data_IF_487843538950
#
_entry.id   IF_487843538950
#
_cell.length_a   1.000
_cell.length_b   1.000
_cell.length_c   1.000
_cell.angle_alpha   90.00
_cell.angle_beta   90.00
_cell.angle_gamma   90.00
#
_symmetry.space_group_name_H-M   'P 1'
#
loop_
_entity.id
_entity.type
_entity.pdbx_description
1 polymer ?
#
# COMPACT_ATOMS: atom_id res chain seq x y z
N UNK A 1 -19.24 -12.20 -4.40
CA UNK A 1 -18.49 -11.66 -5.51
C UNK A 1 -17.94 -10.11 -5.80
N UNK A 2 -17.04 -10.46 -5.84
CA UNK A 2 -16.14 -9.24 -6.38
C UNK A 2 -16.06 -7.43 -5.44
N UNK A 3 -15.56 -8.04 -3.93
CA UNK A 3 -15.74 -6.56 -3.21
C UNK A 3 -13.54 -6.48 -4.45
N UNK A 4 -13.36 -5.53 -5.15
CA UNK A 4 -12.50 -5.37 -5.75
C UNK A 4 -11.43 -5.19 -4.83
N UNK A 5 -10.37 -6.17 -4.24
CA UNK A 5 -8.68 -5.95 -3.67
C UNK A 5 -8.24 -4.44 -3.56
N UNK A 6 -9.32 -3.91 -2.41
CA UNK A 6 -8.87 -2.00 -2.72
C UNK A 6 -7.29 -1.94 -1.90
N UNK A 7 -6.81 -3.09 -1.71
CA UNK A 7 -5.30 -3.01 -1.14
C UNK A 7 -4.73 -4.15 -1.44
N UNK A 8 -3.17 -4.26 -1.31
CA UNK A 8 -2.96 -5.41 -1.04
C UNK A 8 -1.38 -5.26 -0.25
N UNK A 9 -1.07 -6.23 0.56
CA UNK A 9 -0.07 -6.40 1.54
C UNK A 9 1.07 -6.04 0.99
N UNK A 10 1.98 -5.50 1.58
CA UNK A 10 3.48 -4.77 1.29
C UNK A 10 4.36 -5.14 1.74
N UNK A 11 5.73 -4.95 1.69
CA UNK A 11 7.20 -4.86 2.74
C UNK A 11 6.92 -6.25 3.25
N UNK A 12 7.37 -6.17 4.86
CA UNK A 12 7.85 -7.48 5.56
C UNK A 12 6.79 -8.18 5.45
N UNK A 13 5.12 -7.44 5.71
CA UNK A 13 4.04 -8.26 6.02
C UNK A 13 4.17 -9.32 4.63
N UNK A 14 4.03 -9.03 3.26
CA UNK A 14 4.12 -9.68 2.11
C UNK A 14 5.31 -10.53 1.81
N UNK A 15 6.44 -10.36 2.74
CA UNK A 15 7.36 -11.34 2.55
C UNK A 15 6.82 -12.95 3.70
N UNK A 16 6.82 -12.33 4.54
CA UNK A 16 6.00 -13.01 5.45
C UNK A 16 4.75 -13.63 5.20
N UNK A 17 4.34 -13.35 4.52
CA UNK A 17 2.85 -14.27 3.89
C UNK A 17 3.29 -14.84 3.03
N UNK A 18 4.29 -14.58 2.09
CA UNK A 18 5.26 -15.34 1.93
C UNK A 18 5.69 -16.92 1.64
N UNK A 19 6.37 -16.62 2.70
CA UNK A 19 7.74 -17.55 3.33
C UNK A 19 6.96 -18.09 3.91
N UNK A 20 5.61 -18.11 5.04
CA UNK A 20 5.63 -18.66 6.49
C UNK A 20 3.75 -19.20 5.82
N UNK A 21 2.75 -18.69 4.85
CA UNK A 21 1.52 -18.87 5.05
C UNK A 21 0.33 -17.91 6.07
N UNK A 22 1.08 -17.53 7.15
CA UNK A 22 0.86 -16.86 8.39
C UNK A 22 0.04 -15.20 8.15
N UNK A 23 -1.14 -15.12 8.38
CA UNK A 23 -1.00 -13.43 8.32
C UNK A 23 -1.37 -12.73 9.70
N UNK A 24 -0.43 -13.45 11.08
CA UNK A 24 -0.18 -13.10 12.16
C UNK A 24 0.88 -12.43 12.29
N UNK A 25 1.15 -11.46 12.18
CA UNK A 25 2.22 -10.29 12.07
C UNK A 25 2.78 -9.12 13.38
N UNK A 26 3.23 -9.08 14.12
CA UNK A 26 3.61 -8.42 15.58
C UNK A 26 4.55 -7.19 14.68
N UNK A 27 4.57 -6.73 13.63
CA UNK A 27 5.32 -5.85 13.15
C UNK A 27 4.19 -5.06 12.76
N UNK A 28 4.49 -3.45 12.20
CA UNK A 28 4.18 -2.81 11.41
C UNK A 28 3.42 -3.59 10.23
N UNK A 29 2.05 -2.86 9.79
CA UNK A 29 1.79 -2.95 8.83
C UNK A 29 1.99 -1.82 7.96
N UNK A 30 2.31 -2.74 6.58
CA UNK A 30 2.45 -2.06 5.23
C UNK A 30 1.19 -2.74 4.46
N UNK A 31 0.40 -1.64 3.61
CA UNK A 31 -0.01 -1.92 2.27
C UNK A 31 0.36 -0.79 0.96
N UNK A 32 -0.33 -1.30 -0.11
CA UNK A 32 0.11 -1.50 -1.45
C UNK A 32 -1.65 -0.62 -1.45
N UNK A 33 -1.63 0.75 -2.12
CA UNK A 33 -3.39 1.04 -2.58
C UNK A 33 -3.45 1.68 -4.26
N UNK A 34 -4.54 1.79 -5.19
CA UNK A 34 -4.08 2.67 -6.09
C UNK A 34 -5.06 3.61 -5.60
N UNK A 35 -4.38 4.61 -6.28
CA UNK A 35 -4.77 5.79 -6.07
C UNK A 35 -6.11 6.21 -5.99
N UNK A 36 -6.58 5.52 -7.27
CA UNK A 36 -8.31 5.70 -7.14
C UNK A 36 -9.02 5.16 -6.15
N UNK A 37 -8.54 4.02 -5.30
CA UNK A 37 -9.38 3.42 -4.43
C UNK A 37 -8.47 3.98 -3.02
N UNK A 38 -8.07 4.72 -2.85
CA UNK A 38 -7.37 4.92 -1.59
C UNK A 38 -8.65 5.90 -0.55
N UNK A 39 -9.73 6.53 -1.40
CA UNK A 39 -10.22 7.01 -0.67
C UNK A 39 -11.96 6.06 0.28
N UNK A 40 -11.27 4.79 -0.36
CA UNK A 40 -12.20 4.19 0.07
C UNK A 40 -11.57 3.13 1.07
N UNK A 41 -10.66 3.29 1.33
CA UNK A 41 -9.49 2.97 2.89
C UNK A 41 -9.48 3.58 3.66
N UNK A 42 -9.55 5.21 3.49
CA UNK A 42 -9.60 5.95 3.80
C UNK A 42 -10.75 6.27 4.95
N UNK A 43 -11.85 5.89 4.65
CA UNK A 43 -13.75 6.06 4.80
C UNK A 43 -13.39 5.17 6.28
N UNK A 44 -12.63 3.95 5.87
CA UNK A 44 -12.87 2.71 6.97
C UNK A 44 -11.76 2.68 8.19
N UNK A 45 -10.57 3.73 7.90
CA UNK A 45 -9.58 3.66 9.22
C UNK A 45 -10.77 4.88 10.04
N UNK A 46 -10.61 4.35 11.94
CA UNK A 46 -11.22 4.72 12.55
C UNK A 46 -10.69 6.34 12.77
N UNK A 47 -11.47 7.07 13.23
CA UNK A 47 -11.09 8.89 13.40
C UNK A 47 -10.39 9.13 15.17
N UNK A 48 -10.19 8.30 15.47
CA UNK A 48 -9.45 7.98 16.51
C UNK A 48 -8.13 8.04 16.25
N UNK A 49 -7.56 7.75 15.39
CA UNK A 49 -6.25 7.48 14.69
C UNK A 49 -5.78 8.86 13.60
N UNK A 50 -4.62 9.03 14.25
CA UNK A 50 -4.04 10.20 13.34
C UNK A 50 -3.29 10.13 12.06
N UNK A 51 -3.69 10.03 10.84
CA UNK A 51 -3.45 10.12 9.28
C UNK A 51 -2.47 11.14 9.03
N UNK A 52 -1.45 11.02 8.72
CA UNK A 52 -0.12 11.73 7.74
C UNK A 52 0.34 11.56 6.46
N UNK A 53 0.33 12.70 5.79
CA UNK A 53 0.50 12.18 4.65
C UNK A 53 2.07 12.93 4.29
N UNK A 54 2.62 12.10 3.09
CA UNK A 54 4.21 12.06 2.66
C UNK A 54 3.51 12.24 1.55
N UNK A 55 3.82 13.28 0.86
CA UNK A 55 3.89 13.72 -0.67
C UNK A 55 5.21 13.02 -1.57
N UNK A 56 5.01 13.79 -2.78
CA UNK A 56 5.45 12.85 -4.02
C UNK A 56 7.69 13.50 -3.47
N UNK A 57 7.92 14.21 -2.68
CA UNK A 57 9.01 14.90 -2.39
C UNK A 57 9.25 14.35 -0.84
N UNK A 58 8.56 13.69 -0.55
CA UNK A 58 9.26 12.89 0.93
C UNK A 58 8.68 13.62 1.57
N UNK A 59 7.93 15.26 2.29
CA UNK A 59 7.50 15.53 2.90
C UNK A 59 6.21 15.09 3.62
N UNK A 60 6.21 14.94 4.73
CA UNK A 60 4.97 14.62 5.92
C UNK A 60 4.66 16.16 5.93
N UNK A 61 3.01 16.04 5.71
CA UNK A 61 2.28 16.88 5.93
C UNK A 61 0.78 16.55 6.44
N UNK A 62 0.02 17.27 7.46
CA UNK A 62 -1.29 17.18 7.38
C UNK A 62 -2.31 16.74 6.49
N UNK A 63 -3.03 16.20 6.95
CA UNK A 63 -3.87 15.06 5.21
C UNK A 63 -5.16 16.10 4.83
N UNK A 64 -5.48 17.12 5.20
CA UNK A 64 -6.18 18.16 4.76
C UNK A 64 -5.85 19.23 3.83
N UNK A 65 -4.27 19.28 3.71
CA UNK A 65 -4.04 20.12 3.27
C UNK A 65 -2.71 20.26 1.45
N UNK A 66 -3.29 18.51 1.27
CA UNK A 66 -2.64 17.55 0.66
C UNK A 66 -3.66 16.99 -0.45
N UNK A 67 -3.72 17.23 -1.99
CA UNK A 67 -4.67 16.62 -3.25
C UNK A 67 -4.32 15.37 -3.17
N UNK A 68 -4.59 14.70 -3.45
CA UNK A 68 -5.03 13.26 -3.44
C UNK A 68 -3.70 12.74 -4.81
N UNK A 69 -3.85 14.07 -5.86
CA UNK A 69 -2.23 13.44 -6.89
C UNK A 69 -0.87 13.81 -6.70
N UNK A 70 -0.81 14.24 -5.48
CA UNK A 70 0.41 14.92 -4.96
C UNK A 70 0.59 13.83 -3.48
N UNK A 71 -0.02 12.98 -3.46
CA UNK A 71 0.16 11.80 -2.42
C UNK A 71 1.00 10.88 -2.84
N UNK A 72 2.23 10.57 -2.13
CA UNK A 72 2.75 9.15 -2.33
C UNK A 72 2.53 7.90 -1.69
N UNK A 73 2.66 8.05 0.34
CA UNK A 73 2.20 7.67 0.89
C UNK A 73 1.37 7.74 2.00
N UNK A 74 0.44 7.44 2.92
CA UNK A 74 0.08 7.54 4.35
C UNK A 74 0.88 6.74 5.72
N UNK A 75 0.56 7.58 6.46
CA UNK A 75 0.96 6.75 7.58
C UNK A 75 -0.11 7.27 8.96
N UNK A 76 -0.62 5.64 9.03
CA UNK A 76 -1.43 6.00 10.15
C UNK A 76 -0.86 5.63 11.86
N UNK A 77 -1.13 6.60 12.61
CA UNK A 77 -0.70 6.40 14.22
C UNK A 77 -1.92 6.07 14.89
N UNK A 78 -1.71 5.49 15.99
CA UNK A 78 -2.54 4.99 17.11
C UNK A 78 -1.55 6.30 18.15
N UNK A 79 -1.99 7.33 18.58
CA UNK A 79 -1.36 7.82 19.45
C UNK A 79 0.46 8.83 18.87
N UNK A 80 1.17 8.06 19.24
CA UNK A 80 2.63 7.77 18.91
C UNK A 80 3.07 6.52 18.19
N UNK A 81 2.37 5.82 18.15
CA UNK A 81 2.68 4.49 17.68
C UNK A 81 2.15 4.15 15.97
N UNK A 82 3.63 4.46 15.23
CA UNK A 82 3.17 4.01 14.03
C UNK A 82 2.41 2.25 13.33
N UNK A 83 1.32 2.37 13.31
CA UNK A 83 0.45 0.99 13.00
C UNK A 83 0.38 0.93 11.52
N UNK A 84 0.58 1.55 10.71
CA UNK A 84 0.37 1.08 9.22
C UNK A 84 0.98 1.93 8.51
N UNK A 85 1.64 1.70 7.26
CA UNK A 85 2.07 2.79 6.04
C UNK A 85 1.09 2.19 4.68
N UNK A 86 0.93 2.91 4.13
CA UNK A 86 -0.28 2.71 3.18
C UNK A 86 0.65 3.37 1.80
N UNK A 87 1.24 2.88 1.29
CA UNK A 87 1.69 3.17 -0.44
C UNK A 87 0.81 3.12 -1.36
N UNK A 88 0.74 4.16 -1.91
CA UNK A 88 0.49 4.89 -2.98
C UNK A 88 0.68 4.58 -4.41
N UNK A 89 0.25 3.54 -4.98
CA UNK A 89 0.80 3.54 -6.77
C UNK A 89 -0.68 3.94 -7.37
N UNK A 90 -0.33 3.99 -8.71
CA UNK A 90 -0.43 4.67 -9.97
C UNK A 90 -0.95 3.56 -11.29
N UNK A 91 -1.69 3.13 -11.45
CA UNK A 91 -1.94 2.62 -12.57
C UNK A 91 -2.63 2.86 -14.36
N UNK A 92 -1.86 2.96 -14.92
CA UNK A 92 -2.24 3.37 -16.30
C UNK A 92 -2.28 2.32 -17.69
N UNK A 93 -3.47 2.28 -18.36
CA UNK A 93 -3.81 0.77 -19.10
C UNK A 93 -3.50 -0.18 -18.32
N UNK A 94 -3.55 -0.83 -17.39
CA UNK A 94 -3.55 -1.83 -16.82
C UNK A 94 -2.23 -1.99 -16.37
N UNK A 95 -1.40 -1.48 -16.72
CA UNK A 95 -0.13 -1.59 -15.98
C UNK A 95 0.34 -0.36 -14.41
N UNK A 96 0.76 -1.25 -13.81
CA UNK A 96 1.46 -0.08 -12.37
C UNK A 96 2.52 0.03 -13.12
N UNK A 97 2.56 1.34 -12.43
CA UNK A 97 3.93 2.47 -12.68
C UNK A 97 4.60 2.71 -11.93
N UNK A 98 6.13 2.32 -12.26
CA UNK A 98 7.10 1.76 -10.70
C UNK A 98 7.46 3.44 -10.57
N UNK A 99 6.95 3.79 -8.87
CA UNK A 99 7.56 5.13 -8.68
C UNK A 99 8.56 5.73 -8.88
N UNK A 100 9.94 4.84 -8.64
CA UNK A 100 11.24 5.65 -9.42
C UNK A 100 11.32 5.61 -10.86
N UNK A 101 11.25 4.85 -11.97
CA UNK A 101 11.08 5.19 -13.14
C UNK A 101 9.44 4.77 -13.50
N UNK A 102 8.85 5.79 -14.10
CA UNK A 102 7.64 5.60 -14.95
C UNK A 102 7.26 4.86 -16.15
N UNK A 103 8.68 5.20 -16.39
CA UNK A 103 8.96 4.30 -17.53
C UNK A 103 8.84 2.88 -17.77
N UNK A 104 9.42 2.36 -16.81
CA UNK A 104 9.16 0.93 -16.20
C UNK A 104 7.35 0.85 -15.75
N UNK A 105 7.03 -0.34 -16.60
CA UNK A 105 5.43 -0.25 -16.89
C UNK A 105 5.33 -2.00 -16.49
N UNK A 106 4.35 -2.66 -15.30
CA UNK A 106 4.18 -4.10 -15.18
C UNK A 106 2.90 -3.97 -14.92
N UNK A 107 2.64 -5.08 -16.34
CA UNK A 107 0.64 -5.61 -16.06
C UNK A 107 0.68 -5.63 -14.22
N UNK A 108 -0.52 -5.21 -14.10
CA UNK A 108 -0.30 -5.24 -12.61
C UNK A 108 -1.30 -6.58 -12.23
N UNK A 109 -1.63 -7.73 -12.84
CA UNK A 109 -1.58 -8.76 -12.12
C UNK A 109 -0.48 -9.37 -12.34
N UNK A 110 0.68 -8.99 -12.30
CA UNK A 110 1.97 -9.87 -12.49
C UNK A 110 2.41 -9.36 -10.94
N UNK A 111 2.13 -8.06 -10.41
CA UNK A 111 2.86 -7.39 -9.10
C UNK A 111 2.70 -8.07 -7.63
N UNK A 112 1.78 -9.48 -7.67
CA UNK A 112 1.01 -9.66 -6.14
C UNK A 112 0.21 -11.50 -6.67
N UNK A 113 0.27 -12.20 -5.53
CA UNK A 113 -0.48 -13.12 -5.49
C UNK A 113 -1.52 -13.22 -4.34
N UNK A 114 -1.67 -14.07 -4.77
CA UNK A 114 -3.53 -14.32 -4.38
C UNK A 114 -3.55 -15.00 -3.42
N UNK A 115 -3.24 -14.93 -1.63
CA UNK A 115 -3.60 -16.19 -0.74
C UNK A 115 -5.15 -16.49 -1.09
N UNK A 116 -5.30 -17.99 -1.17
CA UNK A 116 -6.66 -18.99 -1.32
C UNK A 116 -6.96 -18.86 0.09
N UNK A 117 -6.06 -19.34 1.02
CA UNK A 117 -6.47 -19.49 2.12
C UNK A 117 -7.12 -18.65 2.96
N UNK A 118 -6.08 -17.62 2.81
CA UNK A 118 -6.31 -16.13 3.86
C UNK A 118 -7.75 -14.79 3.23
N UNK A 119 -7.70 -15.25 1.93
CA UNK A 119 -8.41 -14.14 0.76
C UNK A 119 -7.95 -13.05 0.38
N UNK A 120 -6.97 -12.69 0.37
CA UNK A 120 -6.22 -11.70 0.89
C UNK A 120 -4.87 -11.45 -1.14
N UNK A 121 -4.64 -10.49 -1.10
CA UNK A 121 -3.82 -10.17 -1.92
C UNK A 121 -2.51 -9.74 -1.33
N UNK A 122 -1.15 -10.25 -1.68
CA UNK A 122 -0.10 -9.44 -1.48
C UNK A 122 1.07 -9.43 -2.16
N UNK A 123 1.95 -8.50 -2.34
CA UNK A 123 2.76 -7.87 -3.35
C UNK A 123 3.85 -9.03 -3.43
N UNK A 124 4.27 -9.09 -4.66
CA UNK A 124 5.13 -9.96 -4.65
C UNK A 124 6.52 -9.81 -4.20
N UNK A 125 7.03 -10.97 -3.56
CA UNK A 125 8.71 -10.09 -3.08
C UNK A 125 10.03 -10.04 -3.89
N UNK A 126 9.91 -10.14 -4.96
CA UNK A 126 10.57 -9.75 -5.78
C UNK A 126 10.35 -8.18 -6.24
N UNK A 127 8.73 -7.86 -6.18
CA UNK A 127 8.49 -6.34 -6.38
C UNK A 127 8.71 -5.64 -5.06
N UNK A 128 8.36 -5.83 -4.16
CA UNK A 128 8.96 -5.26 -2.76
C UNK A 128 10.67 -4.89 -2.58
N UNK A 129 11.40 -6.29 -3.30
CA UNK A 129 12.65 -5.53 -3.22
C UNK A 129 13.18 -4.61 -4.31
N UNK A 130 12.03 -4.30 -5.64
CA UNK A 130 12.28 -3.05 -6.19
C UNK A 130 11.98 -1.93 -5.99
N UNK A 131 11.21 -1.38 -4.66
CA UNK A 131 11.10 -0.53 -3.77
C UNK A 131 12.02 -0.09 -2.89
N UNK A 132 12.95 -1.02 -2.56
CA UNK A 132 14.09 -0.56 -1.32
C UNK A 132 15.58 -0.38 -2.06
N UNK A 133 15.33 -0.33 -3.09
CA UNK A 133 16.51 0.01 -3.99
C UNK A 133 16.56 1.30 -4.82
#
# INVERSE_FOLDING_TARGET
DNEPHAFKFHGEMATHLFLTDQLHFDNKVEICVKRNELLKILRVIPMAFTIKVINKKGEQLPYDDVQLHQMSSLEVYDHNDLLMNIIIYDVDNEHWLFRLNHNVRIPEKYIYYHSLKWKVDYIKPEIVLMYLL
#
